data_IF_427040797782
#
_entry.id   IF_427040797782
#
_cell.length_a   1.000
_cell.length_b   1.000
_cell.length_c   1.000
_cell.angle_alpha   90.00
_cell.angle_beta   90.00
_cell.angle_gamma   90.00
#
_symmetry.space_group_name_H-M   'P 1'
#
loop_
_entity.id
_entity.type
_entity.pdbx_description
1 polymer ?
#
# COMPACT_ATOMS: atom_id res chain seq x y z
N UNK A 1 15.46 -2.54 4.76
CA UNK A 1 14.89 -3.00 3.32
C UNK A 1 13.85 -2.18 3.00
N UNK A 2 14.05 -1.31 2.17
CA UNK A 2 13.37 0.16 1.83
C UNK A 2 12.38 0.11 0.23
N UNK A 3 12.60 -1.33 -0.28
CA UNK A 3 12.30 -0.94 -1.53
C UNK A 3 11.26 -1.99 -2.27
N UNK A 4 10.42 -1.44 -2.99
CA UNK A 4 9.28 -2.69 -3.64
C UNK A 4 9.14 -2.60 -5.22
N UNK A 5 9.11 -3.76 -6.13
CA UNK A 5 9.04 -3.36 -7.11
C UNK A 5 7.56 -3.77 -7.73
N UNK A 6 6.90 -3.01 -8.82
CA UNK A 6 5.91 -3.59 -9.36
C UNK A 6 5.61 -3.67 -10.80
N UNK A 7 5.23 -4.46 -11.42
CA UNK A 7 5.18 -4.55 -12.97
C UNK A 7 3.93 -3.55 -13.29
N UNK A 8 4.40 -2.25 -13.73
CA UNK A 8 3.63 -1.64 -14.93
C UNK A 8 3.91 -1.61 -15.90
N UNK A 9 3.76 -2.33 -16.96
CA UNK A 9 4.13 -2.63 -18.30
C UNK A 9 2.48 -2.13 -19.10
N UNK A 10 1.67 -2.93 -18.17
CA UNK A 10 -0.04 -2.32 -19.14
C UNK A 10 -0.62 -1.27 -18.52
N UNK A 11 0.29 -0.32 -17.89
CA UNK A 11 -0.29 0.70 -17.59
C UNK A 11 0.16 2.01 -18.09
N UNK A 12 -0.54 2.21 -19.31
CA UNK A 12 -0.43 3.47 -19.69
C UNK A 12 -0.29 5.05 -18.98
N UNK A 13 0.83 5.47 -19.48
CA UNK A 13 1.08 7.10 -18.60
C UNK A 13 1.44 7.25 -17.35
N UNK A 14 1.90 5.83 -16.67
CA UNK A 14 3.01 6.04 -15.20
C UNK A 14 3.93 7.37 -15.45
N UNK A 15 3.96 7.93 -14.57
CA UNK A 15 5.56 8.70 -14.26
C UNK A 15 6.08 8.70 -13.23
N UNK A 16 7.31 9.19 -12.70
CA UNK A 16 8.23 9.43 -11.47
C UNK A 16 7.10 10.36 -11.17
N UNK A 17 6.61 10.26 -9.56
CA UNK A 17 6.23 10.93 -8.47
C UNK A 17 4.50 10.73 -8.50
N UNK A 18 4.17 9.58 -9.50
CA UNK A 18 2.83 9.21 -9.39
C UNK A 18 2.60 8.09 -7.92
N UNK A 19 1.18 8.82 -7.44
CA UNK A 19 0.62 8.17 -6.36
C UNK A 19 0.82 6.65 -6.44
N UNK A 20 1.38 5.81 -5.44
CA UNK A 20 0.94 4.37 -5.53
C UNK A 20 0.35 3.89 -3.81
N UNK A 21 -1.03 3.88 -3.97
CA UNK A 21 -1.84 3.33 -2.92
C UNK A 21 -1.56 2.06 -2.19
N UNK A 22 -1.02 1.67 -1.31
CA UNK A 22 -0.76 0.43 -1.01
C UNK A 22 -1.62 0.26 0.27
N UNK A 23 -2.65 0.79 0.48
CA UNK A 23 -3.75 0.51 1.97
C UNK A 23 -4.43 1.92 1.47
N UNK A 24 -6.14 1.63 1.09
CA UNK A 24 -6.74 2.80 0.81
C UNK A 24 -7.74 2.45 -0.43
N UNK A 25 -8.13 3.72 -1.08
CA UNK A 25 -8.99 3.78 -1.93
C UNK A 25 -7.80 4.60 -3.52
N UNK A 26 -7.89 4.41 -5.00
CA UNK A 26 -7.62 5.14 -5.51
C UNK A 26 -8.71 5.03 -6.78
N UNK A 27 -9.62 6.06 -6.72
CA UNK A 27 -10.55 6.97 -8.16
C UNK A 27 -11.63 5.38 -7.14
N UNK A 28 -12.10 4.56 -8.08
CA UNK A 28 -13.12 3.40 -7.72
C UNK A 28 -12.38 2.07 -7.30
N UNK A 29 -11.33 1.83 -6.84
CA UNK A 29 -10.84 0.94 -6.47
C UNK A 29 -9.80 1.15 -5.17
N UNK A 30 -9.92 0.13 -4.31
CA UNK A 30 -9.73 -0.28 -2.92
C UNK A 30 -8.92 -0.95 -2.83
N UNK A 31 -7.73 -1.15 -1.66
CA UNK A 31 -7.31 -2.01 -0.84
C UNK A 31 -7.13 -1.96 0.10
N UNK A 32 -8.01 -2.84 1.16
CA UNK A 32 -8.42 -2.94 2.47
C UNK A 32 -7.40 -3.37 3.80
N UNK A 33 -6.94 -2.89 4.87
CA UNK A 33 -6.20 -3.53 5.51
C UNK A 33 -6.17 -5.42 5.60
N UNK A 34 -7.14 -5.46 5.55
CA UNK A 34 -8.86 -6.79 5.35
C UNK A 34 -7.67 -7.59 4.15
N UNK A 35 -7.82 -7.11 2.96
CA UNK A 35 -7.18 -8.05 2.02
C UNK A 35 -5.84 -8.26 2.20
N UNK A 36 -5.02 -7.10 2.39
CA UNK A 36 -3.70 -7.69 2.73
C UNK A 36 -3.57 -9.09 3.62
N UNK A 37 -4.43 -8.36 5.31
CA UNK A 37 -3.92 -9.44 5.81
C UNK A 37 -4.63 -10.94 5.66
N UNK A 38 -5.65 -10.97 4.80
CA UNK A 38 -5.98 -12.54 4.07
C UNK A 38 -4.70 -13.08 3.48
N UNK A 39 -4.27 -12.00 2.12
CA UNK A 39 -3.37 -13.00 1.44
C UNK A 39 -2.04 -12.82 2.06
N UNK A 40 -1.59 -12.17 3.40
CA UNK A 40 -0.53 -12.57 4.21
C UNK A 40 -0.79 -13.27 5.39
N UNK A 41 -1.60 -14.14 5.46
CA UNK A 41 -2.15 -15.63 6.65
C UNK A 41 -2.51 -14.94 7.68
N UNK A 42 -2.91 -13.42 7.86
CA UNK A 42 -2.28 -12.68 9.16
C UNK A 42 -3.73 -11.95 9.92
N UNK A 43 -3.84 -11.29 10.54
CA UNK A 43 -4.66 -10.70 10.59
C UNK A 43 -4.70 -9.07 11.09
N UNK A 44 -5.64 -8.41 10.76
CA UNK A 44 -5.23 -6.29 10.02
C UNK A 44 -4.26 -6.47 11.22
N UNK A 45 -4.73 -6.28 12.72
CA UNK A 45 -4.19 -6.01 13.67
C UNK A 45 -2.26 -6.06 13.18
N UNK A 46 -1.73 -7.50 13.33
CA UNK A 46 -0.65 -7.44 12.70
C UNK A 46 0.27 -6.62 11.44
N UNK A 47 -0.49 -6.77 10.40
CA UNK A 47 -0.31 -5.61 9.46
C UNK A 47 0.10 -4.22 10.10
N UNK A 48 -0.75 -3.82 10.54
CA UNK A 48 -1.20 -2.36 10.96
C UNK A 48 0.30 -1.77 12.29
N UNK A 49 0.68 -3.34 12.95
CA UNK A 49 1.38 -2.83 14.17
C UNK A 49 2.41 -3.05 13.58
N UNK A 50 3.03 -3.32 12.49
CA UNK A 50 4.46 -3.31 11.79
C UNK A 50 5.02 -2.29 10.86
N UNK A 51 3.92 -1.14 11.08
CA UNK A 51 4.23 0.26 10.61
C UNK A 51 4.93 0.93 11.00
N UNK A 52 6.16 0.34 11.37
CA UNK A 52 7.13 1.11 12.24
C UNK A 52 7.41 3.02 12.00
N UNK A 53 8.38 2.78 13.12
CA UNK A 53 8.49 4.25 13.30
C UNK A 53 8.95 5.31 11.67
N UNK A 54 9.25 4.66 10.54
CA UNK A 54 10.15 5.17 9.48
C UNK A 54 8.69 5.52 8.57
N UNK A 55 7.40 5.38 9.03
CA UNK A 55 6.34 5.78 8.12
C UNK A 55 6.06 7.44 9.00
N UNK A 56 6.25 8.60 8.06
CA UNK A 56 5.76 9.62 8.68
C UNK A 56 3.93 9.08 8.31
N UNK A 57 3.48 10.27 9.43
CA UNK A 57 1.77 10.36 9.84
C UNK A 57 1.70 11.91 9.82
N UNK A 58 1.13 11.40 8.36
CA UNK A 58 0.57 13.33 8.28
C UNK A 58 -1.21 13.21 8.62
N UNK A 59 -1.56 13.79 9.75
CA UNK A 59 -2.72 14.22 10.40
C UNK A 59 -3.25 15.79 10.00
N UNK A 60 -4.23 15.46 8.99
CA UNK A 60 -5.01 16.85 8.28
C UNK A 60 -6.12 17.04 9.25
#
# INVERSE_FOLDING_TARGET
MDQLMVDITGIPRVKTGDIAVLIGKSGNESISVGDIAEKAGTITNEILSRMGTRLERIIT
#
